data_IF_473795671804
#
_entry.id   IF_473795671804
#
_cell.length_a   1.000
_cell.length_b   1.000
_cell.length_c   1.000
_cell.angle_alpha   90.00
_cell.angle_beta   90.00
_cell.angle_gamma   90.00
#
_symmetry.space_group_name_H-M   'P 1'
#
loop_
_entity.id
_entity.type
_entity.pdbx_description
1 polymer ?
#
# COMPACT_ATOMS: atom_id res chain seq x y z
N UNK A 1 -24.46 3.53 -17.67
CA UNK A 1 -25.60 4.23 -16.85
C UNK A 1 -25.61 5.64 -16.63
N UNK A 2 -26.48 6.08 -16.43
CA UNK A 2 -26.54 7.54 -15.55
C UNK A 2 -27.46 7.50 -14.86
N UNK A 3 -26.95 7.33 -13.33
CA UNK A 3 -28.12 8.10 -12.49
C UNK A 3 -28.48 9.45 -11.96
N UNK A 4 -30.21 9.57 -12.33
CA UNK A 4 -30.31 10.86 -12.18
C UNK A 4 -30.69 11.18 -10.60
N UNK A 5 -29.41 11.46 -10.13
CA UNK A 5 -29.91 12.57 -8.71
C UNK A 5 -30.03 13.81 -8.86
N UNK A 6 -31.34 13.59 -8.33
CA UNK A 6 -32.64 15.00 -8.42
C UNK A 6 -31.20 16.43 -7.64
N UNK A 7 -30.57 17.01 -8.28
CA UNK A 7 -29.50 18.37 -7.50
C UNK A 7 -30.09 19.20 -7.62
N UNK A 8 -31.04 19.81 -5.90
CA UNK A 8 -31.43 21.51 -6.19
C UNK A 8 -30.35 22.59 -6.76
N UNK A 9 -31.27 23.54 -7.27
CA UNK A 9 -30.55 24.40 -8.29
C UNK A 9 -29.58 25.47 -7.02
N UNK A 10 -29.21 25.93 -6.63
CA UNK A 10 -28.39 26.63 -5.13
C UNK A 10 -28.22 25.89 -4.37
N UNK A 11 -26.65 26.04 -4.11
CA UNK A 11 -26.34 25.37 -2.80
C UNK A 11 -25.06 24.62 -2.58
N UNK A 12 -24.10 24.36 -1.56
CA UNK A 12 -22.99 22.99 -1.45
C UNK A 12 -23.93 21.97 -1.62
N UNK A 13 -22.95 20.96 -2.32
CA UNK A 13 -22.96 19.71 -2.29
C UNK A 13 -21.68 19.11 -1.63
N UNK A 14 -21.78 17.59 -1.09
CA UNK A 14 -20.75 16.99 -1.00
C UNK A 14 -20.79 16.16 -1.37
N UNK A 15 -19.84 15.76 -2.32
CA UNK A 15 -19.59 14.58 -2.99
C UNK A 15 -18.61 14.00 -2.63
N UNK A 16 -18.60 12.38 -2.36
CA UNK A 16 -17.38 11.94 -1.98
C UNK A 16 -17.57 10.52 -2.90
N UNK A 17 -16.41 9.93 -3.60
CA UNK A 17 -16.20 9.26 -4.63
C UNK A 17 -14.82 8.38 -3.80
N UNK A 18 -15.67 7.06 -4.16
CA UNK A 18 -14.69 6.10 -3.38
C UNK A 18 -14.48 4.95 -4.71
N UNK A 19 -13.03 5.23 -5.47
CA UNK A 19 -12.61 4.49 -6.59
C UNK A 19 -11.78 2.58 -5.85
N UNK A 20 -12.30 1.82 -5.91
CA UNK A 20 -11.55 0.63 -5.51
C UNK A 20 -12.36 -1.01 -6.57
N UNK A 21 -10.99 -1.13 -6.78
CA UNK A 21 -11.47 -2.79 -7.77
C UNK A 21 -12.38 -2.53 -8.69
N UNK A 22 -12.17 -1.46 -9.91
CA UNK A 22 -12.82 -1.45 -10.53
C UNK A 22 -14.58 -0.87 -10.63
N UNK A 23 -14.75 -0.73 -9.40
CA UNK A 23 -15.88 0.04 -8.96
C UNK A 23 -15.76 0.91 -8.81
N UNK A 24 -16.50 2.60 -9.05
CA UNK A 24 -16.63 3.76 -8.55
C UNK A 24 -17.91 3.66 -7.50
N UNK A 25 -18.01 3.97 -6.34
CA UNK A 25 -18.89 4.03 -5.40
C UNK A 25 -19.21 5.64 -4.72
N UNK A 26 -20.26 6.06 -4.67
CA UNK A 26 -20.28 7.93 -4.46
C UNK A 26 -21.27 7.88 -4.09
N UNK A 27 -21.42 8.98 -3.14
CA UNK A 27 -22.40 9.92 -2.35
C UNK A 27 -22.50 11.06 -2.78
N UNK A 28 -23.87 11.61 -2.76
CA UNK A 28 -23.75 13.07 -2.66
C UNK A 28 -24.58 13.72 -0.86
N UNK A 29 -24.03 14.39 -0.48
CA UNK A 29 -24.83 14.90 0.28
C UNK A 29 -25.06 13.43 1.56
N UNK A 30 -24.48 12.67 1.79
CA UNK A 30 -24.73 11.50 2.57
C UNK A 30 -25.37 10.22 1.62
N UNK A 31 -25.96 10.40 0.59
CA UNK A 31 -27.17 9.39 -0.40
C UNK A 31 -26.07 8.83 -1.27
N UNK A 32 -26.46 7.24 -1.12
CA UNK A 32 -25.77 7.03 -2.49
C UNK A 32 -25.82 6.82 -3.68
N UNK A 33 -25.07 6.57 -4.84
CA UNK A 33 -25.52 6.92 -6.08
C UNK A 33 -25.67 5.28 -6.45
N UNK A 34 -25.95 4.69 -7.89
CA UNK A 34 -25.56 3.23 -8.20
C UNK A 34 -24.19 3.03 -8.48
N UNK A 35 -23.41 1.94 -8.05
CA UNK A 35 -22.08 1.53 -8.33
C UNK A 35 -21.52 1.75 -9.93
N UNK A 36 -20.50 2.50 -10.06
CA UNK A 36 -20.26 2.34 -11.54
C UNK A 36 -19.20 1.41 -11.94
N UNK A 37 -19.29 0.21 -12.13
CA UNK A 37 -18.38 -0.62 -12.83
C UNK A 37 -17.49 -0.99 -14.04
N UNK A 38 -16.43 -0.69 -14.07
CA UNK A 38 -15.87 -0.60 -15.16
C UNK A 38 -15.37 -2.44 -15.65
N UNK A 39 -16.27 -2.97 -16.57
CA UNK A 39 -15.96 -4.40 -17.25
C UNK A 39 -15.48 -5.07 -17.91
N UNK A 40 -14.48 -3.81 -19.14
CA UNK A 40 -13.85 -4.73 -19.87
C UNK A 40 -11.89 -3.47 -19.65
N UNK A 41 -12.02 -3.05 -19.14
CA UNK A 41 -10.84 -1.81 -18.54
C UNK A 41 -11.03 -1.19 -17.64
N UNK A 42 -9.69 -1.69 -16.63
CA UNK A 42 -10.19 -0.59 -15.65
C UNK A 42 -9.04 0.83 -15.88
N UNK A 43 -9.46 1.67 -15.45
CA UNK A 43 -8.89 2.93 -16.09
C UNK A 43 -7.54 2.69 -15.74
N UNK A 44 -6.41 3.08 -16.70
CA UNK A 44 -5.12 3.19 -15.94
C UNK A 44 -4.81 4.42 -15.40
N UNK A 45 -2.93 4.40 -15.15
CA UNK A 45 -2.71 5.79 -14.26
C UNK A 45 -3.40 6.96 -14.92
N UNK A 46 -4.17 7.86 -14.65
CA UNK A 46 -4.62 8.81 -15.07
C UNK A 46 -4.55 10.18 -13.63
N UNK A 47 -4.96 11.09 -14.49
CA UNK A 47 -5.48 12.23 -13.16
C UNK A 47 -6.64 12.56 -13.13
N UNK A 48 -7.29 12.78 -11.52
CA UNK A 48 -8.54 13.11 -11.07
C UNK A 48 -8.92 15.14 -11.53
N UNK A 49 -9.70 15.17 -11.74
CA UNK A 49 -10.18 16.41 -12.28
C UNK A 49 -11.27 16.81 -12.47
N UNK A 50 -11.97 18.09 -11.80
CA UNK A 50 -13.37 18.35 -11.73
C UNK A 50 -13.80 19.00 -13.46
N UNK A 51 -14.59 18.71 -13.66
CA UNK A 51 -14.83 19.26 -14.86
C UNK A 51 -16.47 19.33 -15.14
N UNK A 52 -16.99 20.84 -15.46
CA UNK A 52 -18.41 21.18 -15.46
C UNK A 52 -18.90 21.29 -16.73
N UNK A 53 -19.85 21.38 -17.02
CA UNK A 53 -20.55 21.57 -18.65
C UNK A 53 -20.42 23.15 -19.19
N UNK A 54 -20.07 23.23 -20.40
CA UNK A 54 -20.00 24.55 -20.52
C UNK A 54 -20.13 25.89 -20.36
N UNK A 55 -21.84 25.77 -19.51
CA UNK A 55 -22.89 27.01 -19.26
C UNK A 55 -22.91 26.73 -18.01
N UNK A 56 -22.27 26.51 -17.46
CA UNK A 56 -22.63 26.47 -15.67
C UNK A 56 -21.22 27.17 -14.58
N UNK A 57 -22.08 28.08 -14.08
CA UNK A 57 -20.73 28.46 -13.79
C UNK A 57 -20.72 27.30 -12.01
N UNK A 58 -19.29 26.53 -11.71
CA UNK A 58 -19.08 26.00 -10.58
C UNK A 58 -17.99 26.35 -9.72
N UNK A 59 -18.10 26.25 -8.46
CA UNK A 59 -17.44 26.47 -8.17
C UNK A 59 -16.77 25.25 -7.05
N UNK A 60 -15.42 24.58 -6.85
CA UNK A 60 -15.05 23.92 -6.33
C UNK A 60 -14.26 24.16 -4.93
N UNK A 61 -14.72 23.72 -3.51
CA UNK A 61 -13.90 23.99 -2.67
C UNK A 61 -13.73 22.71 -1.62
N UNK A 62 -12.56 23.45 -1.18
CA UNK A 62 -12.17 22.04 0.04
C UNK A 62 -12.29 20.62 -0.62
N UNK A 63 -11.21 20.19 -1.74
CA UNK A 63 -11.29 19.32 -2.34
C UNK A 63 -10.16 18.23 -1.48
N UNK A 64 -10.39 17.35 -1.23
CA UNK A 64 -9.28 16.13 -1.24
C UNK A 64 -9.15 14.58 -1.47
N UNK A 65 -8.21 14.43 -1.70
CA UNK A 65 -7.96 13.27 -2.60
C UNK A 65 -6.86 12.04 -1.41
N UNK A 66 -7.85 11.20 -0.94
CA UNK A 66 -7.35 10.33 -0.43
C UNK A 66 -7.27 8.83 -0.66
N UNK A 67 -6.19 8.53 -0.86
CA UNK A 67 -6.20 6.67 -1.40
C UNK A 67 -6.78 5.88 -0.31
N UNK A 68 -7.33 4.90 -0.65
CA UNK A 68 -7.54 3.99 0.81
C UNK A 68 -6.04 3.42 0.54
N UNK A 69 -6.02 3.54 2.26
CA UNK A 69 -4.90 2.80 2.69
C UNK A 69 -5.01 1.16 2.71
N UNK A 70 -3.95 0.18 2.08
CA UNK A 70 -4.43 -1.02 2.15
C UNK A 70 -4.13 -1.33 3.72
N UNK A 71 -4.66 -2.49 4.42
CA UNK A 71 -4.37 -2.76 5.37
C UNK A 71 -3.09 -2.93 5.83
N UNK A 72 -1.92 -4.05 5.00
CA UNK A 72 -0.82 -3.95 4.68
C UNK A 72 -0.52 -2.96 5.08
N UNK A 73 -0.81 -1.61 4.06
CA UNK A 73 0.06 -0.25 4.29
C UNK A 73 -0.34 0.11 5.94
N UNK A 74 -0.98 0.06 5.95
CA UNK A 74 -1.70 0.87 7.06
C UNK A 74 -0.34 -0.05 8.57
N UNK A 75 -0.56 -1.25 8.72
CA UNK A 75 0.53 -1.86 9.24
C UNK A 75 2.15 -1.15 9.23
N UNK A 76 2.12 -1.42 8.11
CA UNK A 76 3.61 -0.72 7.83
C UNK A 76 3.81 0.71 8.16
N UNK A 77 2.55 1.42 8.53
CA UNK A 77 3.29 2.49 8.57
C UNK A 77 2.88 2.82 9.96
N UNK A 78 2.27 2.08 11.01
CA UNK A 78 1.98 1.96 12.10
C UNK A 78 3.79 1.40 13.21
N UNK A 79 4.28 0.78 12.28
CA UNK A 79 5.72 -0.67 12.83
C UNK A 79 6.50 0.47 12.21
N UNK A 80 6.87 1.20 11.36
CA UNK A 80 7.66 2.44 10.61
C UNK A 80 7.59 3.25 12.12
N UNK A 81 6.64 3.82 12.38
CA UNK A 81 6.37 5.48 13.18
C UNK A 81 7.44 4.88 14.63
N UNK A 82 7.29 3.91 15.20
CA UNK A 82 7.43 3.30 15.87
C UNK A 82 9.27 2.71 15.61
N UNK A 83 9.40 2.40 14.70
CA UNK A 83 10.77 1.91 14.46
C UNK A 83 11.94 3.22 13.50
N UNK A 84 12.19 4.16 14.57
CA UNK A 84 12.74 5.29 13.91
C UNK A 84 14.22 4.85 13.39
N UNK A 85 15.09 3.67 13.63
CA UNK A 85 16.40 3.13 12.99
C UNK A 85 15.99 2.71 11.39
N UNK A 86 14.55 2.68 10.94
CA UNK A 86 14.19 2.27 9.59
C UNK A 86 14.36 3.58 8.73
N UNK A 87 14.87 3.61 7.33
CA UNK A 87 15.04 4.88 6.48
C UNK A 87 13.96 4.16 5.27
N UNK A 88 13.88 3.07 5.31
CA UNK A 88 12.97 2.67 4.07
C UNK A 88 12.37 0.81 4.26
N UNK A 89 11.15 0.83 4.36
CA UNK A 89 10.96 -0.54 4.45
C UNK A 89 9.88 -0.58 3.15
N UNK A 90 9.96 -2.05 2.30
CA UNK A 90 9.05 -2.25 1.74
C UNK A 90 8.52 -4.11 2.16
N UNK A 91 7.27 -4.32 2.04
CA UNK A 91 6.38 -5.56 2.25
C UNK A 91 6.21 -5.97 0.62
N UNK A 92 6.88 -7.01 0.63
CA UNK A 92 7.26 -7.69 -0.64
C UNK A 92 6.08 -9.38 -0.09
N UNK A 93 5.29 -9.39 -1.46
CA UNK A 93 4.13 -10.89 -1.13
C UNK A 93 4.08 -11.28 -3.02
N UNK A 94 4.26 -12.34 -2.90
CA UNK A 94 3.80 -13.28 -4.38
C UNK A 94 2.09 -13.39 -4.61
N UNK A 95 1.42 -12.41 -5.28
CA UNK A 95 0.25 -12.35 -5.78
C UNK A 95 -0.56 -13.57 -6.22
N UNK A 96 -1.52 -14.24 -5.77
CA UNK A 96 -2.23 -15.49 -6.66
C UNK A 96 -2.44 -15.03 -7.84
N UNK A 97 -1.67 -16.49 -8.82
CA UNK A 97 -1.66 -16.48 -10.13
C UNK A 97 -0.20 -15.16 -10.64
N UNK A 98 0.16 -15.04 -9.90
CA UNK A 98 1.52 -14.28 -10.09
C UNK A 98 3.24 -14.94 -10.00
N UNK A 99 3.73 -15.04 -11.03
CA UNK A 99 5.62 -15.66 -11.09
C UNK A 99 6.12 -14.67 -10.07
N UNK A 100 6.08 -13.65 -10.17
CA UNK A 100 6.97 -12.49 -9.42
C UNK A 100 6.48 -12.00 -8.30
N UNK A 101 7.19 -11.63 -7.29
CA UNK A 101 6.95 -10.79 -6.45
C UNK A 101 7.19 -9.32 -6.63
N UNK A 102 5.71 -8.55 -5.84
CA UNK A 102 5.21 -7.35 -6.39
C UNK A 102 5.27 -6.85 -4.84
N UNK A 103 5.56 -5.53 -4.68
CA UNK A 103 5.68 -4.73 -3.86
C UNK A 103 4.16 -4.30 -3.06
N UNK A 104 3.46 -4.97 -2.06
CA UNK A 104 2.24 -4.64 -1.64
C UNK A 104 1.97 -3.31 -0.85
N UNK A 105 2.75 -3.41 0.06
CA UNK A 105 3.25 -2.19 0.56
C UNK A 105 4.75 -1.07 1.13
N UNK A 106 4.63 -0.32 1.29
CA UNK A 106 5.88 0.61 1.49
C UNK A 106 5.87 1.75 1.98
N UNK A 107 6.93 2.28 2.56
CA UNK A 107 7.21 3.74 2.42
C UNK A 107 7.14 4.85 1.72
N UNK A 108 7.74 4.41 0.73
CA UNK A 108 7.83 5.20 -0.52
C UNK A 108 7.17 4.42 -1.26
N UNK A 109 5.44 5.32 -1.15
CA UNK A 109 4.19 4.84 -2.05
C UNK A 109 4.33 4.83 -3.40
N UNK A 110 5.45 5.25 -4.24
CA UNK A 110 5.43 5.16 -5.44
C UNK A 110 6.34 3.71 -5.71
N UNK A 111 6.49 3.17 -4.75
CA UNK A 111 7.04 1.47 -5.07
C UNK A 111 5.82 0.68 -5.04
N UNK A 112 5.00 1.24 -4.69
CA UNK A 112 3.69 -0.28 -4.22
C UNK A 112 3.34 -0.45 -5.82
N UNK A 113 3.00 -1.55 -5.59
CA UNK A 113 2.72 -2.65 -6.95
C UNK A 113 3.70 -2.48 -7.95
N UNK A 114 4.84 -2.66 -8.03
CA UNK A 114 6.08 -2.67 -9.04
C UNK A 114 6.73 -4.10 -8.73
N UNK A 115 7.42 -4.69 -9.66
CA UNK A 115 7.97 -6.10 -8.97
C UNK A 115 9.26 -5.68 -8.19
N UNK A 116 9.23 -6.36 -7.65
CA UNK A 116 10.45 -6.69 -6.24
C UNK A 116 11.68 -7.30 -6.91
N UNK A 117 12.66 -7.03 -6.42
CA UNK A 117 14.09 -7.84 -6.77
C UNK A 117 13.69 -9.12 -6.29
N UNK A 118 14.67 -10.46 -7.22
CA UNK A 118 14.26 -11.85 -7.29
C UNK A 118 15.04 -11.81 -5.99
N UNK A 119 15.55 -11.49 -5.12
CA UNK A 119 15.70 -12.14 -4.06
C UNK A 119 14.85 -11.89 -2.68
N UNK A 120 14.12 -11.23 -3.04
CA UNK A 120 12.81 -11.16 -2.01
C UNK A 120 11.96 -12.43 -2.28
N UNK A 121 11.84 -13.09 -3.34
CA UNK A 121 11.38 -14.20 -4.12
C UNK A 121 12.07 -15.87 -3.14
N UNK A 122 12.64 -15.58 -3.17
CA UNK A 122 13.72 -16.35 -2.43
C UNK A 122 13.61 -16.54 -0.69
N UNK A 123 13.64 -15.36 -0.12
CA UNK A 123 12.97 -15.36 0.83
C UNK A 123 11.86 -15.85 1.41
N UNK A 124 10.74 -15.38 0.52
CA UNK A 124 9.53 -15.87 0.66
C UNK A 124 9.12 -17.28 0.50
N UNK A 125 9.94 -18.01 -0.56
CA UNK A 125 9.92 -19.11 -0.99
C UNK A 125 10.85 -20.46 0.07
N UNK A 126 11.72 -19.66 0.46
CA UNK A 126 12.66 -20.66 0.98
C UNK A 126 12.63 -20.16 3.01
N UNK A 127 12.51 -18.94 3.38
CA UNK A 127 12.86 -18.17 4.62
C UNK A 127 14.06 -17.85 4.45
N UNK A 128 14.94 -17.60 3.35
CA UNK A 128 16.54 -17.23 3.42
C UNK A 128 16.52 -15.65 4.22
N UNK A 129 17.36 -15.33 4.51
CA UNK A 129 17.94 -13.68 4.86
C UNK A 129 18.69 -13.84 4.58
N UNK A 130 18.44 -12.35 3.60
CA UNK A 130 19.60 -11.95 2.61
C UNK A 130 19.73 -10.42 3.84
N UNK A 131 21.25 -9.71 3.80
CA UNK A 131 21.76 -8.92 4.14
C UNK A 131 23.03 -8.33 3.32
N UNK A 132 22.95 -7.16 2.62
CA UNK A 132 23.86 -6.19 1.80
C UNK A 132 24.11 -5.28 2.71
N UNK A 133 25.17 -4.51 2.83
CA UNK A 133 26.08 -3.07 3.78
C UNK A 133 26.74 -2.37 2.43
N UNK A 134 25.94 -1.41 1.88
CA UNK A 134 26.85 -0.03 1.07
C UNK A 134 27.11 0.96 2.10
N UNK A 135 28.22 1.73 1.32
CA UNK A 135 28.39 2.77 2.45
C UNK A 135 27.78 3.45 3.17
N UNK A 136 26.26 4.01 2.53
CA UNK A 136 25.18 4.38 3.21
C UNK A 136 24.18 3.76 3.87
N UNK A 137 23.94 2.61 3.34
CA UNK A 137 22.39 1.68 3.20
C UNK A 137 22.97 1.05 3.95
N UNK A 138 22.41 -0.06 4.59
CA UNK A 138 21.96 -1.52 5.11
C UNK A 138 21.00 -1.89 5.13
N UNK A 139 20.68 -3.19 3.52
CA UNK A 139 19.53 -4.02 3.16
C UNK A 139 19.35 -4.82 3.71
N UNK A 140 18.29 -5.07 4.25
CA UNK A 140 18.18 -6.52 4.96
C UNK A 140 16.74 -7.26 4.58
N UNK A 141 16.98 -8.65 3.79
CA UNK A 141 15.34 -8.95 4.16
C UNK A 141 14.95 -9.82 4.41
N UNK A 142 13.53 -10.25 5.10
CA UNK A 142 13.70 -11.03 6.29
C UNK A 142 12.38 -11.66 6.06
N UNK A 143 11.86 -13.15 6.21
CA UNK A 143 10.50 -13.82 5.99
C UNK A 143 9.84 -12.78 6.90
N UNK A 144 8.71 -12.38 6.87
CA UNK A 144 7.32 -12.51 7.55
C UNK A 144 6.90 -13.62 7.73
N UNK A 145 6.83 -13.92 8.87
CA UNK A 145 6.08 -15.20 9.08
C UNK A 145 4.31 -14.85 9.92
N UNK A 146 3.52 -15.41 9.65
CA UNK A 146 2.59 -15.41 10.63
C UNK A 146 2.57 -16.15 12.09
N UNK A 147 1.47 -16.22 12.58
CA UNK A 147 1.46 -16.71 14.00
C UNK A 147 1.81 -18.61 14.06
N UNK A 148 1.07 -18.73 12.70
CA UNK A 148 1.51 -20.29 12.58
C UNK A 148 2.88 -20.94 11.84
N UNK A 149 3.64 -19.94 12.22
CA UNK A 149 4.60 -20.03 11.53
C UNK A 149 5.14 -20.04 9.70
N UNK A 150 3.66 -19.38 8.97
CA UNK A 150 4.25 -19.69 7.41
C UNK A 150 4.58 -18.11 6.95
N UNK A 151 5.36 -18.34 6.09
CA UNK A 151 5.65 -17.50 5.33
C UNK A 151 5.26 -16.73 4.36
N UNK A 152 4.19 -15.49 5.05
CA UNK A 152 3.38 -14.60 3.97
C UNK A 152 3.74 -13.49 3.25
N UNK A 153 4.98 -13.20 3.60
CA UNK A 153 5.47 -12.18 2.78
C UNK A 153 7.30 -12.05 2.80
N UNK A 154 7.88 -11.13 2.14
CA UNK A 154 9.31 -10.65 2.82
C UNK A 154 9.51 -9.20 3.38
N UNK A 155 9.92 -8.95 4.37
CA UNK A 155 10.38 -7.33 4.86
C UNK A 155 11.48 -6.85 4.03
N UNK A 156 12.13 -6.24 3.33
CA UNK A 156 12.83 -5.43 2.82
C UNK A 156 12.99 -4.01 3.27
N UNK A 157 14.06 -4.20 4.04
CA UNK A 157 14.47 -3.19 5.22
C UNK A 157 15.46 -2.05 4.58
N UNK A 158 15.70 -0.66 4.77
CA UNK A 158 16.74 -0.10 4.57
C UNK A 158 17.08 0.80 6.00
N UNK A 159 18.27 0.55 6.39
CA UNK A 159 18.82 0.91 7.65
C UNK A 159 20.05 1.86 7.74
N UNK A 160 19.90 2.91 8.71
CA UNK A 160 21.01 3.62 8.95
C UNK A 160 22.44 2.64 9.07
N UNK A 161 23.57 2.77 8.40
CA UNK A 161 24.70 2.47 9.33
C UNK A 161 24.78 3.43 10.60
N UNK A 162 25.33 2.57 11.87
CA UNK A 162 25.51 3.21 12.93
C UNK A 162 26.62 3.11 13.75
N UNK A 163 27.68 4.07 13.93
CA UNK A 163 28.80 4.17 14.30
C UNK A 163 29.34 3.14 15.19
N UNK A 164 28.15 2.45 15.78
CA UNK A 164 28.75 1.53 16.90
C UNK A 164 27.49 0.25 16.28
N UNK A 165 27.51 -0.05 15.74
CA UNK A 165 25.95 -1.08 14.96
C UNK A 165 27.21 -2.42 14.28
N UNK A 166 26.60 -3.65 14.31
CA UNK A 166 27.30 -4.35 13.48
C UNK A 166 25.82 -5.20 12.82
N UNK A 167 26.53 -6.04 12.13
CA UNK A 167 25.41 -6.86 11.24
C UNK A 167 24.86 -7.58 11.95
N UNK A 168 25.41 -8.25 13.29
CA UNK A 168 24.50 -8.84 14.25
C UNK A 168 23.08 -7.70 15.13
N UNK A 169 23.57 -6.66 15.28
CA UNK A 169 22.49 -5.77 15.73
C UNK A 169 21.27 -5.17 14.64
N UNK A 170 22.05 -5.41 13.03
CA UNK A 170 20.97 -4.60 12.19
C UNK A 170 19.84 -6.06 11.81
N UNK A 171 20.65 -7.16 11.50
CA UNK A 171 19.88 -8.55 11.56
C UNK A 171 18.68 -8.35 13.07
N UNK A 172 19.16 -8.39 14.23
CA UNK A 172 17.90 -8.74 15.43
C UNK A 172 16.93 -7.36 15.20
N UNK A 173 17.03 -6.06 14.65
CA UNK A 173 16.49 -5.05 14.81
C UNK A 173 15.07 -5.37 13.34
N UNK A 174 16.12 -5.76 12.08
CA UNK A 174 15.29 -6.18 11.25
C UNK A 174 13.92 -7.41 11.93
N UNK A 175 14.69 -8.22 12.16
CA UNK A 175 13.63 -9.52 12.41
C UNK A 175 13.16 -9.14 14.12
N UNK A 176 13.26 -8.00 14.75
CA UNK A 176 11.70 -7.66 15.71
C UNK A 176 10.75 -6.98 14.98
N UNK A 177 11.38 -6.33 13.74
CA UNK A 177 10.30 -5.53 12.65
C UNK A 177 9.51 -6.28 12.15
N UNK A 178 9.98 -7.77 11.54
CA UNK A 178 9.72 -8.98 10.48
C UNK A 178 8.42 -9.38 11.59
N UNK A 179 8.59 -9.87 12.56
CA UNK A 179 8.26 -10.44 13.66
C UNK A 179 6.85 -9.56 14.06
N UNK A 180 7.01 -8.31 14.18
CA UNK A 180 5.76 -7.24 14.74
C UNK A 180 4.90 -7.41 13.26
N UNK A 181 5.84 -6.88 11.87
CA UNK A 181 4.70 -7.53 10.59
C UNK A 181 4.12 -8.28 10.71
N UNK A 182 4.88 -9.38 11.01
CA UNK A 182 3.76 -10.97 10.96
C UNK A 182 2.91 -11.15 12.09
N UNK A 183 2.83 -10.55 13.55
CA UNK A 183 1.52 -10.64 14.51
C UNK A 183 1.04 -10.12 14.03
N UNK A 184 0.54 -8.94 13.13
CA UNK A 184 -0.88 -7.91 12.68
C UNK A 184 -1.05 -8.62 11.29
N UNK A 185 0.26 -9.34 10.81
CA UNK A 185 -0.34 -9.84 9.28
C UNK A 185 -0.31 -11.37 8.80
N UNK A 186 -1.79 -11.91 9.24
CA UNK A 186 -1.85 -13.50 9.19
C UNK A 186 -2.14 -13.70 8.24
N UNK A 187 -3.13 -13.59 7.07
CA UNK A 187 -3.28 -14.04 5.83
C UNK A 187 -2.45 -13.40 4.67
N UNK A 188 -2.51 -13.92 3.62
CA UNK A 188 -1.85 -13.58 2.39
C UNK A 188 -3.25 -12.26 1.54
N UNK A 189 -4.44 -12.68 1.76
CA UNK A 189 -5.40 -11.97 1.36
C UNK A 189 -4.90 -10.60 2.49
N UNK A 190 -4.57 -10.48 3.51
CA UNK A 190 -4.58 -9.03 4.06
C UNK A 190 -3.63 -8.18 3.09
N UNK A 191 -2.30 -8.56 2.45
CA UNK A 191 -1.55 -8.19 1.52
C UNK A 191 -1.83 -7.18 0.76
N UNK A 192 -3.15 -7.55 0.07
CA UNK A 192 -3.65 -6.87 -1.02
C UNK A 192 -5.30 -6.47 -1.14
N UNK A 193 -5.44 -6.10 -0.05
CA UNK A 193 -6.90 -5.50 0.17
C UNK A 193 -6.80 -4.23 0.80
#
# INVERSE_FOLDING_TARGET
HSSHIAIPKDGWYHLELTCQNNTINGRINGNNFDPLKFINNPPGPGKVGFWARGDTDCLFAMSSISLPVSFAQSVLNDVTRTNKHLQRVELVAIQSGNKMPVIAAATDLDQVGKNAPATCKNTIENGSVVYSENRNTIEVIMPVKNVDGEIMAAARMFLKPGKLTTQGTHRARASAVAIELGNRIQTRGQLFR
#
